data_IF_931516486129
#
_entry.id   IF_931516486129
#
_cell.length_a   1.000
_cell.length_b   1.000
_cell.length_c   1.000
_cell.angle_alpha   90.00
_cell.angle_beta   90.00
_cell.angle_gamma   90.00
#
_symmetry.space_group_name_H-M   'P 1'
#
loop_
_entity.id
_entity.type
_entity.pdbx_description
1 polymer ?
#
# COMPACT_ATOMS: atom_id res chain seq x y z
N UNK A 1 36.89 28.39 -52.21
CA UNK A 1 36.64 28.65 -53.58
C UNK A 1 35.87 30.11 -53.16
N UNK A 2 35.92 31.01 -54.21
CA UNK A 2 37.25 31.49 -55.30
C UNK A 2 36.89 32.78 -54.95
N UNK A 3 37.92 33.43 -54.83
CA UNK A 3 38.20 34.91 -55.49
C UNK A 3 37.82 35.06 -56.41
N UNK A 4 37.15 36.11 -56.72
CA UNK A 4 37.31 37.03 -58.29
C UNK A 4 37.45 38.51 -57.89
N UNK A 5 38.46 39.10 -57.60
CA UNK A 5 38.47 40.28 -58.56
C UNK A 5 39.23 40.33 -59.55
N UNK A 6 38.12 41.41 -61.04
CA UNK A 6 38.74 41.83 -62.10
C UNK A 6 38.44 43.33 -61.93
N UNK A 7 39.46 43.98 -61.85
CA UNK A 7 39.36 45.56 -62.41
C UNK A 7 38.58 45.50 -63.69
N UNK A 8 38.23 47.05 -64.35
CA UNK A 8 38.14 47.62 -65.42
C UNK A 8 38.87 49.56 -65.45
N UNK A 9 39.25 49.67 -66.39
CA UNK A 9 40.18 50.98 -66.19
C UNK A 9 39.60 52.29 -66.98
N UNK A 10 40.21 53.33 -67.07
CA UNK A 10 39.76 54.63 -67.56
C UNK A 10 39.11 55.13 -67.33
N UNK A 11 38.96 56.69 -67.73
CA UNK A 11 40.32 57.82 -68.36
C UNK A 11 39.96 59.21 -67.20
N UNK A 12 41.16 59.99 -67.56
CA UNK A 12 41.63 60.97 -67.68
C UNK A 12 40.55 62.03 -66.83
N UNK A 13 41.59 63.01 -66.39
CA UNK A 13 41.54 64.38 -66.77
C UNK A 13 42.16 65.30 -65.43
N UNK A 14 43.16 65.64 -66.06
CA UNK A 14 44.10 67.05 -65.63
C UNK A 14 43.81 68.07 -64.09
N UNK A 15 44.88 68.48 -63.87
CA UNK A 15 45.26 69.78 -63.35
C UNK A 15 45.02 69.93 -62.13
N UNK A 16 46.00 70.56 -61.41
CA UNK A 16 45.85 71.49 -60.18
C UNK A 16 47.17 71.31 -59.72
N UNK A 17 48.10 71.78 -59.56
CA UNK A 17 49.81 71.79 -59.39
C UNK A 17 50.14 71.87 -57.68
N UNK A 18 50.99 71.52 -57.25
CA UNK A 18 51.97 72.38 -56.12
C UNK A 18 51.22 72.67 -55.00
N UNK A 19 50.87 71.33 -54.44
CA UNK A 19 50.47 71.28 -53.01
C UNK A 19 51.07 69.63 -52.40
N UNK A 20 51.07 68.94 -53.55
CA UNK A 20 51.37 67.64 -53.36
C UNK A 20 52.70 66.92 -52.59
N UNK A 21 53.80 68.55 -52.74
CA UNK A 21 54.95 67.55 -52.36
C UNK A 21 54.60 67.03 -50.22
N UNK A 22 54.47 68.02 -49.73
CA UNK A 22 54.06 67.91 -47.95
C UNK A 22 53.29 67.31 -47.91
N UNK A 23 51.89 66.81 -48.85
CA UNK A 23 50.47 66.09 -48.35
C UNK A 23 50.89 64.59 -49.12
N UNK A 24 52.14 64.54 -49.82
CA UNK A 24 51.79 62.98 -50.28
C UNK A 24 52.82 62.19 -49.40
N UNK A 25 53.58 62.55 -48.47
CA UNK A 25 54.72 62.38 -47.55
C UNK A 25 53.85 61.74 -46.63
N UNK A 26 52.90 62.56 -45.80
CA UNK A 26 51.77 62.38 -44.63
C UNK A 26 50.89 61.74 -45.09
N UNK A 27 50.27 61.42 -46.82
CA UNK A 27 48.92 60.43 -47.08
C UNK A 27 49.74 59.01 -47.13
N UNK A 28 51.15 59.36 -47.95
CA UNK A 28 52.13 57.69 -47.86
C UNK A 28 52.27 57.00 -46.22
N UNK A 29 52.83 57.90 -45.16
CA UNK A 29 52.63 57.60 -44.25
C UNK A 29 51.62 56.43 -43.45
N UNK A 30 50.47 57.77 -43.45
CA UNK A 30 49.13 57.14 -43.03
C UNK A 30 48.48 56.13 -43.78
N UNK A 31 48.79 55.99 -44.73
CA UNK A 31 48.37 54.72 -45.48
C UNK A 31 49.30 53.53 -45.16
N UNK A 32 50.43 53.62 -44.69
CA UNK A 32 51.18 52.82 -44.17
C UNK A 32 50.46 52.36 -43.10
N UNK A 33 50.59 53.60 -41.84
CA UNK A 33 50.31 53.28 -40.73
C UNK A 33 48.86 52.29 -40.38
N UNK A 34 47.93 52.80 -41.50
CA UNK A 34 46.21 52.19 -41.74
C UNK A 34 46.48 50.88 -42.06
N UNK A 35 47.92 50.12 -43.50
CA UNK A 35 47.71 49.08 -43.79
C UNK A 35 48.38 48.12 -42.28
N UNK A 36 49.29 48.67 -41.50
CA UNK A 36 49.68 48.05 -40.96
C UNK A 36 48.54 47.64 -39.59
N UNK A 37 47.88 48.77 -39.00
CA UNK A 37 47.05 48.45 -38.17
C UNK A 37 45.76 47.38 -38.65
N UNK A 38 45.43 47.28 -40.03
CA UNK A 38 44.93 46.11 -40.33
C UNK A 38 45.68 44.76 -40.45
N UNK A 39 46.86 44.93 -40.47
CA UNK A 39 47.31 44.03 -40.54
C UNK A 39 47.52 43.03 -39.34
N UNK A 40 47.40 44.33 -38.36
CA UNK A 40 47.53 43.23 -36.77
C UNK A 40 46.29 43.29 -36.10
N UNK A 41 45.08 44.01 -36.84
CA UNK A 41 43.69 43.57 -36.53
C UNK A 41 43.74 42.30 -37.24
N UNK A 42 43.68 41.82 -38.31
CA UNK A 42 43.59 40.72 -38.66
C UNK A 42 44.43 39.57 -38.31
N UNK A 43 45.83 39.71 -37.52
CA UNK A 43 46.51 39.01 -36.81
C UNK A 43 46.05 38.74 -35.69
N UNK A 44 45.03 39.60 -34.99
CA UNK A 44 44.28 40.12 -33.43
C UNK A 44 43.85 38.88 -33.53
N UNK A 45 42.67 39.27 -34.48
CA UNK A 45 41.48 38.35 -35.00
C UNK A 45 41.58 36.78 -35.38
N UNK A 46 42.75 36.60 -36.06
CA UNK A 46 42.89 35.12 -35.89
C UNK A 46 43.37 34.40 -34.87
N UNK A 47 44.10 34.71 -34.03
CA UNK A 47 44.63 34.93 -32.23
C UNK A 47 43.38 34.68 -31.74
N UNK A 48 42.45 35.37 -31.53
CA UNK A 48 41.11 35.40 -30.80
C UNK A 48 40.35 34.16 -31.40
N UNK A 49 40.30 33.82 -32.63
CA UNK A 49 39.67 33.16 -32.91
C UNK A 49 40.26 31.57 -32.55
N UNK A 50 41.49 31.51 -32.71
CA UNK A 50 42.38 30.31 -32.06
C UNK A 50 41.94 30.01 -30.68
N UNK A 51 42.11 31.10 -29.73
CA UNK A 51 41.81 30.71 -28.71
C UNK A 51 40.49 30.62 -27.70
N UNK A 52 39.88 30.85 -28.82
CA UNK A 52 38.21 30.60 -29.02
C UNK A 52 37.88 28.99 -28.95
N UNK A 53 38.54 28.41 -30.58
CA UNK A 53 38.59 27.03 -30.35
C UNK A 53 38.61 26.08 -29.34
N UNK A 54 40.17 26.71 -28.80
CA UNK A 54 40.52 25.98 -27.57
C UNK A 54 39.66 26.19 -26.18
N UNK A 55 39.41 27.33 -26.29
CA UNK A 55 38.14 27.28 -25.07
C UNK A 55 37.01 26.64 -25.38
N UNK A 56 36.38 26.04 -26.47
CA UNK A 56 35.50 25.48 -26.97
C UNK A 56 35.29 24.30 -26.67
N UNK A 57 36.88 23.65 -26.92
CA UNK A 57 37.38 22.73 -26.98
C UNK A 57 37.06 21.35 -25.14
N UNK A 58 37.86 22.78 -24.57
CA UNK A 58 37.87 22.52 -23.10
C UNK A 58 36.26 22.75 -22.45
N UNK A 59 35.59 23.52 -22.80
CA UNK A 59 34.08 23.42 -22.80
C UNK A 59 33.52 21.77 -22.66
N UNK A 60 33.87 21.71 -24.20
CA UNK A 60 33.32 20.21 -24.52
C UNK A 60 33.68 19.05 -23.77
N UNK A 61 35.26 19.04 -23.19
CA UNK A 61 35.75 18.33 -21.78
C UNK A 61 34.61 18.23 -20.91
N UNK A 62 34.82 19.26 -20.55
CA UNK A 62 34.05 19.50 -19.02
C UNK A 62 33.01 18.90 -18.80
N UNK A 63 32.38 19.59 -20.41
CA UNK A 63 30.82 19.02 -20.43
C UNK A 63 30.66 17.07 -20.15
N UNK A 64 31.36 16.55 -21.39
CA UNK A 64 31.01 15.22 -21.02
C UNK A 64 31.70 14.59 -20.16
N UNK A 65 32.82 15.25 -18.87
CA UNK A 65 33.05 14.84 -17.76
C UNK A 65 31.56 14.89 -16.93
N UNK A 66 31.17 16.42 -17.23
CA UNK A 66 29.78 16.37 -16.29
C UNK A 66 29.06 15.81 -16.66
N UNK A 67 28.88 15.00 -17.99
CA UNK A 67 27.67 14.00 -18.70
C UNK A 67 28.12 12.65 -17.59
N UNK A 68 29.20 12.38 -17.61
CA UNK A 68 29.90 10.88 -17.30
C UNK A 68 29.41 10.98 -15.19
N UNK A 69 29.63 12.27 -14.97
CA UNK A 69 29.32 12.36 -13.25
C UNK A 69 27.95 11.97 -13.15
N UNK A 70 27.12 12.91 -13.95
CA UNK A 70 25.55 12.65 -13.65
C UNK A 70 25.29 11.46 -13.91
N UNK A 71 25.91 10.48 -14.97
CA UNK A 71 25.58 9.17 -15.39
C UNK A 71 25.93 8.18 -13.64
N UNK A 72 27.31 8.30 -13.22
CA UNK A 72 27.36 8.09 -11.86
C UNK A 72 27.04 8.44 -10.92
N UNK A 73 25.92 9.41 -10.37
CA UNK A 73 25.11 9.54 -9.55
C UNK A 73 24.39 9.19 -9.45
N UNK A 74 23.68 8.95 -11.00
CA UNK A 74 22.07 8.10 -11.15
C UNK A 74 22.61 6.61 -11.20
N UNK A 75 24.23 6.26 -11.37
CA UNK A 75 23.98 4.54 -10.89
C UNK A 75 24.19 4.77 -9.69
N UNK A 76 25.03 5.67 -8.46
CA UNK A 76 25.04 5.64 -7.18
C UNK A 76 23.50 5.74 -6.45
N UNK A 77 22.64 6.46 -7.17
CA UNK A 77 21.22 7.05 -6.45
C UNK A 77 20.59 5.54 -7.07
N UNK A 78 20.70 5.10 -7.89
CA UNK A 78 19.95 3.21 -8.41
C UNK A 78 20.67 2.45 -7.28
N UNK A 79 21.90 2.55 -7.16
CA UNK A 79 22.42 1.66 -6.11
C UNK A 79 21.75 1.68 -4.80
N UNK A 80 22.03 3.29 -4.22
CA UNK A 80 21.47 3.83 -2.94
C UNK A 80 19.69 3.87 -2.46
N UNK A 81 19.17 3.57 -3.87
CA UNK A 81 17.68 2.97 -4.17
C UNK A 81 17.39 2.12 -3.49
N UNK A 82 18.21 0.70 -3.76
CA UNK A 82 18.33 -0.70 -3.57
C UNK A 82 18.72 -0.34 -2.16
N UNK A 83 17.90 -0.29 -1.02
CA UNK A 83 18.52 -0.27 0.61
C UNK A 83 19.27 -0.99 0.86
N UNK A 84 20.86 -0.26 1.04
CA UNK A 84 21.35 -1.39 1.75
C UNK A 84 21.04 -1.46 3.15
N UNK A 85 20.66 -2.64 3.32
CA UNK A 85 20.38 -2.87 5.16
C UNK A 85 21.86 -2.58 6.13
N UNK A 86 22.29 -2.07 5.30
CA UNK A 86 23.45 -1.35 6.38
C UNK A 86 23.78 0.16 6.93
N UNK A 87 23.27 0.69 5.15
CA UNK A 87 22.82 2.49 6.19
C UNK A 87 22.13 2.49 7.09
N UNK A 88 20.52 1.53 7.33
CA UNK A 88 19.97 1.38 7.85
C UNK A 88 20.09 1.37 9.31
N UNK A 89 20.70 0.26 9.49
CA UNK A 89 21.60 -0.03 10.68
C UNK A 89 22.04 1.28 11.53
N UNK A 90 22.81 2.14 10.62
CA UNK A 90 24.22 2.63 10.93
C UNK A 90 22.58 4.10 11.46
N UNK A 91 21.42 4.52 10.81
CA UNK A 91 20.94 5.45 11.19
C UNK A 91 20.27 5.51 11.86
N UNK A 92 19.65 3.98 12.67
CA UNK A 92 18.76 3.58 13.60
C UNK A 92 19.38 3.47 15.10
N UNK A 93 21.08 3.20 14.80
CA UNK A 93 22.00 3.24 15.70
C UNK A 93 22.27 4.87 15.89
N UNK A 94 22.71 5.73 14.83
CA UNK A 94 22.48 7.30 15.53
C UNK A 94 21.53 7.92 15.92
N UNK A 95 20.29 7.33 16.32
CA UNK A 95 19.04 8.02 16.61
C UNK A 95 18.74 7.52 17.74
N UNK A 96 19.14 6.16 18.32
CA UNK A 96 19.10 5.71 19.74
C UNK A 96 20.21 6.68 20.23
N UNK A 97 21.46 6.71 19.50
CA UNK A 97 22.49 7.71 20.85
C UNK A 97 21.79 9.17 20.51
N UNK A 98 21.16 9.59 19.24
CA UNK A 98 20.66 10.57 19.43
C UNK A 98 19.24 11.05 20.99
N UNK A 99 19.11 10.18 21.06
CA UNK A 99 18.06 9.92 22.33
C UNK A 99 18.90 10.05 23.78
N UNK A 100 20.09 9.20 23.54
CA UNK A 100 20.87 8.91 24.96
C UNK A 100 21.14 10.79 25.13
N UNK A 101 21.49 11.56 23.95
CA UNK A 101 22.42 12.83 24.24
C UNK A 101 21.18 13.60 24.96
N UNK A 102 19.50 13.53 24.28
CA UNK A 102 18.68 14.17 24.45
C UNK A 102 18.10 13.78 26.02
N UNK A 103 18.34 12.53 26.18
CA UNK A 103 18.13 12.76 27.74
C UNK A 103 16.57 11.59 27.61
N UNK A 104 15.91 11.09 26.77
CA UNK A 104 14.83 10.10 26.12
C UNK A 104 14.97 8.89 27.01
N UNK A 105 16.67 8.45 26.52
CA UNK A 105 16.82 7.18 27.33
C UNK A 105 17.88 6.94 28.15
N UNK A 106 18.32 6.17 29.10
CA UNK A 106 19.26 6.03 29.70
C UNK A 106 20.51 5.33 29.20
N UNK A 107 21.78 5.07 29.36
CA UNK A 107 22.45 4.57 28.57
C UNK A 107 22.81 2.88 28.50
N UNK A 108 22.11 2.73 29.81
CA UNK A 108 21.75 1.06 30.09
C UNK A 108 21.05 0.23 28.84
N UNK A 109 19.57 1.21 28.86
CA UNK A 109 18.95 0.80 28.08
C UNK A 109 18.95 0.95 26.17
N UNK A 110 19.87 2.20 25.95
CA UNK A 110 20.89 2.53 24.89
C UNK A 110 21.33 1.42 24.57
N UNK A 111 22.22 0.23 25.58
CA UNK A 111 23.16 -0.33 25.49
C UNK A 111 22.38 -1.76 24.80
N UNK A 112 21.18 -2.02 25.57
CA UNK A 112 20.22 -3.04 25.17
C UNK A 112 19.49 -2.90 23.61
N UNK A 113 19.19 -1.57 23.28
CA UNK A 113 18.79 -1.78 22.28
C UNK A 113 20.10 -1.64 20.82
N UNK A 114 21.42 -0.93 21.40
CA UNK A 114 22.48 -1.65 19.96
C UNK A 114 22.58 -2.86 20.20
N UNK A 115 22.23 -3.12 20.98
CA UNK A 115 22.92 -4.55 20.69
C UNK A 115 21.77 -6.17 20.00
N UNK A 116 20.47 -5.23 20.50
CA UNK A 116 19.22 -5.68 19.48
C UNK A 116 19.05 -5.48 18.15
N UNK A 117 19.67 -4.23 18.08
CA UNK A 117 20.06 -4.04 16.22
C UNK A 117 21.18 -3.83 15.84
N UNK A 118 22.30 -4.34 16.48
CA UNK A 118 23.17 -5.34 16.10
C UNK A 118 23.79 -6.47 15.67
N UNK A 119 22.52 -7.20 16.83
CA UNK A 119 22.44 -8.58 16.11
C UNK A 119 21.28 -9.34 15.89
N UNK A 120 20.91 -8.60 14.57
CA UNK A 120 19.92 -8.71 13.88
C UNK A 120 18.33 -9.55 14.18
N UNK A 121 17.77 -8.72 15.55
CA UNK A 121 16.61 -9.29 15.99
C UNK A 121 15.47 -8.77 15.86
N UNK A 122 15.41 -7.78 14.83
CA UNK A 122 14.63 -6.84 14.62
C UNK A 122 14.80 -7.13 13.12
N UNK A 123 13.26 -8.06 12.61
CA UNK A 123 13.43 -7.81 11.00
C UNK A 123 12.80 -6.31 10.45
N UNK A 124 14.22 -6.10 9.89
CA UNK A 124 14.00 -4.53 9.04
C UNK A 124 12.79 -4.20 8.88
N UNK A 125 12.82 -5.40 7.68
CA UNK A 125 11.20 -5.35 7.21
C UNK A 125 10.59 -4.62 7.64
N UNK A 126 9.99 -5.32 9.21
CA UNK A 126 8.91 -4.79 9.50
C UNK A 126 9.07 -3.18 9.98
N UNK A 127 10.07 -3.04 10.25
CA UNK A 127 10.37 -1.34 10.43
C UNK A 127 10.79 -0.24 9.64
N UNK A 128 10.39 -1.05 8.31
CA UNK A 128 10.91 -0.32 7.23
C UNK A 128 10.52 1.01 6.43
N UNK A 129 9.20 1.27 6.66
CA UNK A 129 8.15 2.16 5.99
C UNK A 129 8.04 3.82 6.39
N UNK A 130 9.08 3.88 7.37
CA UNK A 130 9.12 5.23 8.44
C UNK A 130 9.78 5.46 9.11
N UNK A 131 11.55 4.94 9.40
CA UNK A 131 12.07 5.42 10.17
C UNK A 131 12.75 7.10 10.37
N UNK A 132 12.90 7.16 8.70
CA UNK A 132 13.09 9.22 8.92
C UNK A 132 12.08 9.28 8.81
N UNK A 133 10.65 9.19 8.78
CA UNK A 133 9.39 10.33 9.22
C UNK A 133 9.15 9.93 11.00
N UNK A 134 9.30 8.98 11.37
CA UNK A 134 8.82 9.32 12.75
C UNK A 134 10.00 9.99 13.57
N UNK A 135 8.74 10.39 14.94
CA UNK A 135 9.98 11.07 16.28
C UNK A 135 10.69 9.88 17.10
N UNK A 136 11.19 10.46 17.45
CA UNK A 136 12.29 9.83 18.33
C UNK A 136 11.21 8.63 19.44
N UNK A 137 10.40 9.62 19.96
CA UNK A 137 9.16 9.23 20.55
C UNK A 137 8.10 8.00 20.12
N UNK A 138 8.13 7.80 18.84
CA UNK A 138 7.33 6.99 18.37
C UNK A 138 8.33 5.70 18.45
N UNK A 139 9.56 5.75 17.74
CA UNK A 139 10.56 5.25 17.00
C UNK A 139 10.76 4.15 18.25
N UNK A 140 11.38 5.05 19.96
CA UNK A 140 11.40 4.40 21.14
C UNK A 140 10.53 3.52 21.65
N UNK A 141 8.81 4.02 21.59
CA UNK A 141 7.93 3.10 22.01
C UNK A 141 7.83 1.87 21.14
N UNK A 142 8.50 1.88 20.01
CA UNK A 142 8.40 0.61 19.00
C UNK A 142 9.15 -0.31 19.73
N UNK A 143 10.73 0.34 19.84
CA UNK A 143 12.07 -0.16 20.16
C UNK A 143 11.59 -1.11 21.47
N UNK A 144 11.32 -0.13 22.08
CA UNK A 144 10.69 -1.14 23.66
C UNK A 144 9.86 -2.06 23.47
N UNK A 145 8.85 -1.92 22.54
CA UNK A 145 7.56 -3.16 22.28
C UNK A 145 8.25 -4.47 21.75
N UNK A 146 9.67 -4.17 21.29
CA UNK A 146 10.71 -5.59 20.87
C UNK A 146 11.52 -5.96 21.79
N UNK A 147 11.92 -4.92 22.58
CA UNK A 147 12.89 -5.39 23.64
C UNK A 147 12.34 -6.22 24.98
N UNK A 148 11.17 -6.23 25.12
CA UNK A 148 10.65 -6.79 26.12
C UNK A 148 10.77 -8.62 25.57
N UNK A 149 11.49 -9.77 26.50
CA UNK A 149 11.68 -11.10 25.44
C UNK A 149 10.39 -11.75 25.89
N UNK A 150 10.12 -12.59 24.33
CA UNK A 150 9.62 -13.71 23.97
C UNK A 150 9.79 -14.11 22.85
N UNK A 151 9.73 -14.85 22.44
CA UNK A 151 9.96 -15.89 21.48
C UNK A 151 8.49 -16.67 21.20
N UNK A 152 7.47 -15.61 20.75
CA UNK A 152 6.97 -16.17 19.43
C UNK A 152 6.80 -15.46 18.43
N UNK A 153 7.81 -16.15 16.91
CA UNK A 153 7.60 -14.97 16.02
C UNK A 153 6.37 -15.10 15.67
N UNK A 154 5.96 -13.63 15.81
CA UNK A 154 5.01 -13.19 15.78
C UNK A 154 4.66 -13.69 13.99
N UNK A 155 3.56 -14.21 13.47
CA UNK A 155 3.20 -13.82 12.48
C UNK A 155 2.89 -12.54 11.45
N UNK A 156 3.49 -12.33 10.38
CA UNK A 156 2.67 -11.43 9.53
C UNK A 156 1.32 -11.80 9.23
N UNK A 157 0.30 -11.14 8.86
CA UNK A 157 -1.01 -11.32 8.81
C UNK A 157 -1.62 -10.16 8.22
N UNK A 158 -2.28 -10.70 6.85
CA UNK A 158 -2.56 -9.53 6.19
C UNK A 158 -4.23 -9.61 6.13
N UNK A 159 -5.12 -9.23 6.88
CA UNK A 159 -6.81 -9.42 6.56
C UNK A 159 -7.14 -8.51 5.75
N UNK A 160 -7.98 -9.34 4.44
CA UNK A 160 -8.72 -8.55 3.11
C UNK A 160 -9.92 -8.53 3.62
N UNK A 161 -10.97 -7.72 3.81
CA UNK A 161 -12.06 -7.59 4.32
C UNK A 161 -12.67 -6.44 3.65
N UNK A 162 -14.13 -6.77 4.07
CA UNK A 162 -14.78 -5.53 3.48
C UNK A 162 -15.71 -4.45 4.25
N UNK A 163 -15.30 -5.18 5.73
CA UNK A 163 -15.65 -4.09 7.26
C UNK A 163 -14.58 -3.81 8.38
N UNK A 164 -14.80 -2.83 8.79
CA UNK A 164 -13.63 -2.49 10.39
C UNK A 164 -13.93 -1.68 10.81
N UNK A 165 -14.69 -1.47 12.33
CA UNK A 165 -14.66 -0.97 13.02
C UNK A 165 -13.69 0.13 13.47
N UNK A 166 -13.96 1.20 13.38
CA UNK A 166 -14.77 2.14 13.15
C UNK A 166 -14.78 2.83 11.95
N UNK A 167 -14.30 2.19 11.09
CA UNK A 167 -13.99 2.89 9.18
C UNK A 167 -15.62 3.00 8.68
N UNK A 168 -16.03 1.50 8.94
CA UNK A 168 -17.25 0.79 8.13
C UNK A 168 -17.65 -0.54 8.90
N UNK A 169 -19.20 0.06 9.67
CA UNK A 169 -19.35 -0.91 10.12
C UNK A 169 -20.67 -0.93 9.98
N UNK A 170 -21.31 -2.31 9.32
CA UNK A 170 -22.90 -2.80 8.58
C UNK A 170 -23.02 -3.89 9.04
N UNK A 171 -21.79 -4.83 9.34
CA UNK A 171 -22.69 -6.19 9.86
C UNK A 171 -21.57 -6.62 11.08
N UNK A 172 -21.51 -8.10 11.29
CA UNK A 172 -20.88 -8.58 12.67
C UNK A 172 -19.26 -8.87 12.26
N UNK A 173 -19.26 -8.70 11.18
CA UNK A 173 -17.67 -8.54 10.39
C UNK A 173 -16.96 -7.44 10.92
N UNK A 174 -16.88 -6.16 10.99
CA UNK A 174 -16.70 -5.00 11.38
C UNK A 174 -15.93 -5.02 12.87
N UNK A 175 -17.14 -5.41 13.64
CA UNK A 175 -16.49 -5.64 15.05
C UNK A 175 -15.81 -6.94 15.04
N UNK A 176 -15.52 -8.15 14.47
CA UNK A 176 -14.94 -9.29 14.38
C UNK A 176 -13.42 -8.74 13.98
N UNK A 177 -13.21 -8.42 13.15
CA UNK A 177 -12.03 -8.08 12.33
C UNK A 177 -11.24 -6.95 12.93
N UNK A 178 -11.98 -6.08 13.89
CA UNK A 178 -11.11 -5.19 14.97
C UNK A 178 -11.22 -5.92 16.23
N UNK A 179 -11.73 -6.78 16.62
CA UNK A 179 -11.34 -7.58 18.15
C UNK A 179 -10.29 -8.55 17.76
N UNK A 180 -10.23 -8.94 16.55
CA UNK A 180 -9.43 -10.22 16.43
C UNK A 180 -7.93 -9.86 15.82
N UNK A 181 -7.83 -8.33 15.18
CA UNK A 181 -6.77 -7.94 15.08
C UNK A 181 -6.06 -7.34 16.51
N UNK A 182 -6.77 -6.38 17.35
CA UNK A 182 -6.28 -6.42 18.52
C UNK A 182 -5.90 -7.57 19.18
N UNK A 183 -6.37 -8.39 19.14
CA UNK A 183 -6.40 -9.89 20.05
C UNK A 183 -4.91 -10.18 19.53
N UNK A 184 -4.68 -10.40 17.95
CA UNK A 184 -3.25 -10.81 17.66
C UNK A 184 -2.50 -9.71 17.65
N UNK A 185 -2.73 -8.89 17.99
CA UNK A 185 -1.19 -7.76 18.18
C UNK A 185 -1.16 -7.94 19.52
N UNK A 186 -2.30 -7.86 20.25
CA UNK A 186 -1.88 -8.68 22.17
C UNK A 186 -0.68 -9.79 22.01
N UNK A 187 -0.60 -10.79 20.88
CA UNK A 187 -0.31 -11.66 21.43
C UNK A 187 1.24 -11.85 20.85
N UNK A 188 1.23 -10.55 20.05
CA UNK A 188 2.28 -10.59 19.66
C UNK A 188 2.89 -10.53 17.93
N UNK A 189 1.66 -10.26 17.48
CA UNK A 189 1.55 -10.56 15.60
C UNK A 189 1.44 -9.04 15.18
N UNK A 190 2.08 -9.00 13.96
CA UNK A 190 1.74 -8.10 13.02
C UNK A 190 1.26 -8.02 12.57
N UNK A 191 -0.55 -7.20 12.77
CA UNK A 191 -1.64 -7.37 11.60
C UNK A 191 -1.76 -5.83 10.94
N UNK A 192 -2.51 -6.13 9.71
CA UNK A 192 -2.69 -5.51 8.44
C UNK A 192 -4.25 -5.42 8.07
N UNK A 193 -5.00 -4.54 7.98
CA UNK A 193 -5.80 -4.56 7.36
C UNK A 193 -6.01 -3.92 5.59
N UNK A 194 -6.76 -4.73 4.79
CA UNK A 194 -7.00 -4.18 3.25
C UNK A 194 -8.83 -3.73 3.22
N UNK A 195 -8.68 -2.64 2.91
CA UNK A 195 -10.16 -2.46 2.89
C UNK A 195 -10.37 -1.54 1.56
N UNK A 196 -11.72 -1.43 0.90
CA UNK A 196 -12.37 -0.82 -0.19
C UNK A 196 -12.16 0.65 0.43
N UNK A 197 -11.74 1.34 -0.11
CA UNK A 197 -12.41 3.16 0.07
C UNK A 197 -13.36 3.60 -0.29
N UNK A 198 -14.82 3.12 0.33
CA UNK A 198 -15.97 3.50 0.38
C UNK A 198 -16.13 5.06 0.44
N UNK A 199 -16.91 5.56 0.40
CA UNK A 199 -17.52 6.84 0.28
C UNK A 199 -17.92 7.22 1.76
N UNK A 200 -18.86 6.26 2.23
CA UNK A 200 -19.23 5.87 3.87
C UNK A 200 -18.22 5.98 4.70
N UNK A 201 -17.08 5.51 4.44
CA UNK A 201 -15.49 5.38 5.74
C UNK A 201 -15.67 6.62 6.66
N UNK A 202 -16.54 6.54 7.75
CA UNK A 202 -15.58 7.46 8.97
C UNK A 202 -14.42 7.15 9.41
N UNK A 203 -13.37 8.40 8.96
CA UNK A 203 -12.17 8.81 9.05
C UNK A 203 -11.30 9.04 9.99
N UNK A 204 -12.47 9.86 10.80
CA UNK A 204 -11.99 10.33 12.34
C UNK A 204 -11.25 9.85 13.20
N UNK A 205 -11.16 8.45 13.79
CA UNK A 205 -9.91 8.32 14.28
C UNK A 205 -8.77 7.16 13.55
N UNK A 206 -8.76 7.82 12.12
CA UNK A 206 -7.48 6.95 11.35
C UNK A 206 -6.55 8.44 11.77
N UNK A 207 -5.56 7.56 12.11
CA UNK A 207 -4.29 8.34 12.51
C UNK A 207 -3.57 8.22 11.24
N UNK A 208 -2.74 9.62 10.83
CA UNK A 208 -1.62 9.23 9.40
C UNK A 208 -2.03 9.29 8.46
N UNK A 209 -3.58 9.39 7.95
CA UNK A 209 -3.95 9.31 6.98
C UNK A 209 -2.94 10.15 5.49
N UNK A 210 -2.60 9.19 4.65
CA UNK A 210 -1.81 9.30 3.05
C UNK A 210 -2.34 8.68 2.22
N UNK A 211 -2.17 9.19 1.15
CA UNK A 211 -2.03 9.07 -0.02
C UNK A 211 -0.70 8.58 -0.31
N UNK A 212 -0.65 7.34 -1.02
CA UNK A 212 0.97 6.71 -1.42
C UNK A 212 1.15 6.97 -2.59
N UNK A 213 2.00 7.62 -3.13
CA UNK A 213 2.53 8.26 -4.50
C UNK A 213 3.05 6.80 -5.43
N UNK A 214 2.33 6.02 -5.39
CA UNK A 214 2.93 5.02 -6.79
C UNK A 214 1.71 4.43 -7.41
N UNK A 215 2.11 4.37 -8.22
CA UNK A 215 1.55 4.05 -9.78
C UNK A 215 1.08 2.19 -9.20
N UNK A 216 -0.26 1.82 -8.74
CA UNK A 216 -0.68 0.73 -8.55
C UNK A 216 -2.07 0.27 -10.01
N UNK A 217 -1.80 -0.49 -10.86
CA UNK A 217 -2.14 -1.27 -11.55
C UNK A 217 -2.95 -2.19 -11.21
N UNK A 218 -3.97 -2.66 -11.79
CA UNK A 218 -4.62 -4.26 -11.28
C UNK A 218 -5.41 -4.61 -12.53
N UNK A 219 -5.30 -5.98 -12.91
CA UNK A 219 -6.13 -6.11 -14.01
C UNK A 219 -7.62 -6.30 -13.97
N UNK A 220 -8.74 -5.95 -14.83
CA UNK A 220 -9.34 -6.26 -15.08
C UNK A 220 -10.12 -5.88 -15.86
N UNK A 221 -11.43 -7.09 -16.33
CA UNK A 221 -11.93 -6.77 -17.57
C UNK A 221 -10.92 -6.53 -18.98
N UNK A 222 -10.27 -7.26 -19.18
CA UNK A 222 -9.13 -7.09 -20.24
C UNK A 222 -7.70 -6.23 -20.04
N UNK A 223 -8.15 -5.31 -19.07
CA UNK A 223 -7.11 -4.27 -18.94
C UNK A 223 -6.37 -4.27 -17.77
N UNK A 224 -5.84 -3.19 -18.13
CA UNK A 224 -5.10 -2.70 -16.50
C UNK A 224 -5.78 -1.35 -16.28
N UNK A 225 -5.88 -1.51 -15.20
CA UNK A 225 -6.88 -0.09 -14.61
C UNK A 225 -5.82 0.65 -13.15
N UNK A 226 -5.57 1.75 -13.39
CA UNK A 226 -5.12 2.49 -11.75
C UNK A 226 -6.03 2.52 -10.52
N UNK A 227 -4.78 2.36 -9.48
CA UNK A 227 -5.41 2.54 -8.13
C UNK A 227 -4.86 3.83 -7.82
N UNK A 228 -5.37 4.60 -6.40
CA UNK A 228 -4.89 4.76 -5.84
C UNK A 228 -4.82 4.05 -4.35
N UNK A 229 -3.64 4.44 -3.84
CA UNK A 229 -3.40 3.46 -1.90
C UNK A 229 -3.04 4.32 -0.97
N UNK A 230 -3.82 4.34 0.02
CA UNK A 230 -4.39 5.61 1.26
C UNK A 230 -3.76 4.47 2.10
N UNK A 231 -3.11 4.90 3.11
CA UNK A 231 -2.58 4.64 4.28
C UNK A 231 -2.91 5.19 5.17
N UNK A 232 -3.03 4.27 6.64
CA UNK A 232 -3.11 5.19 8.28
C UNK A 232 -3.26 4.09 8.93
N UNK A 233 -3.86 4.50 10.33
CA UNK A 233 -3.08 3.59 11.19
C UNK A 233 -4.86 3.55 11.97
N UNK A 234 -5.48 2.58 12.85
CA UNK A 234 -6.32 2.80 13.65
C UNK A 234 -6.19 1.85 14.48
N UNK A 235 -6.45 1.76 15.90
CA UNK A 235 -6.10 1.27 16.70
C UNK A 235 -5.10 0.53 17.31
N UNK A 236 -3.75 0.91 15.99
CA UNK A 236 -2.50 0.29 16.29
C UNK A 236 -2.78 -0.81 14.84
N UNK A 237 -3.03 -0.99 14.42
CA UNK A 237 -3.19 -1.66 13.39
C UNK A 237 -3.12 -0.92 11.92
N UNK A 238 -2.49 -1.27 11.03
CA UNK A 238 -2.30 -0.68 9.55
C UNK A 238 -3.42 -1.20 8.92
N UNK A 239 -4.10 -0.16 8.11
CA UNK A 239 -5.17 0.16 7.07
C UNK A 239 -4.47 0.28 6.09
N UNK A 240 -4.92 -0.33 5.00
CA UNK A 240 -4.88 0.30 3.78
C UNK A 240 -6.30 0.46 3.16
N UNK A 241 -6.32 1.16 1.98
CA UNK A 241 -7.45 1.64 1.62
C UNK A 241 -7.13 1.64 0.00
N UNK A 242 -8.12 0.35 -0.38
CA UNK A 242 -8.04 0.72 -2.02
C UNK A 242 -8.85 1.91 -2.80
N UNK A 243 -8.40 2.93 -4.00
CA UNK A 243 -9.41 3.34 -4.30
C UNK A 243 -9.42 3.23 -6.11
N UNK A 244 -9.99 2.46 -6.68
CA UNK A 244 -10.37 2.42 -8.25
C UNK A 244 -10.30 3.92 -8.68
N UNK A 245 -9.60 3.87 -10.26
CA UNK A 245 -9.85 5.29 -10.46
C UNK A 245 -10.51 5.17 -11.77
N UNK A 246 -10.64 4.08 -12.24
CA UNK A 246 -11.72 4.20 -13.50
C UNK A 246 -13.12 3.33 -12.81
N UNK A 247 -13.10 2.35 -11.86
CA UNK A 247 -14.05 2.17 -11.45
C UNK A 247 -14.63 2.66 -9.99
N UNK A 248 -14.34 4.16 -10.15
CA UNK A 248 -14.36 4.36 -8.76
C UNK A 248 -16.06 4.45 -8.05
N UNK A 249 -16.65 4.62 -9.16
CA UNK A 249 -18.36 4.24 -8.89
C UNK A 249 -18.68 2.69 -7.81
N UNK A 250 -17.68 2.08 -8.33
CA UNK A 250 -17.70 0.77 -7.03
C UNK A 250 -17.67 0.72 -6.09
N UNK A 251 -16.95 2.08 -5.34
CA UNK A 251 -17.29 2.30 -4.01
C UNK A 251 -17.57 3.43 -3.61
N UNK A 252 -17.66 4.30 -4.66
CA UNK A 252 -18.03 5.93 -3.71
C UNK A 252 -20.25 5.68 -4.32
N UNK A 253 -20.76 4.49 -2.97
CA UNK A 253 -22.10 4.79 -3.04
C UNK A 253 -22.05 4.90 -1.84
N UNK A 254 -23.55 4.90 -1.18
CA UNK A 254 -24.27 4.73 -0.12
C UNK A 254 -24.20 3.81 0.57
N UNK A 255 -24.37 2.33 0.46
CA UNK A 255 -24.61 1.35 0.55
C UNK A 255 -23.01 0.27 0.54
N UNK A 256 -22.59 -0.61 1.47
CA UNK A 256 -22.27 -1.34 0.88
C UNK A 256 -21.86 -2.47 0.44
N UNK A 257 -23.21 -3.21 0.73
CA UNK A 257 -24.14 -4.44 -0.15
C UNK A 257 -24.94 -3.75 -0.55
N UNK A 258 -25.49 -5.33 -1.30
CA UNK A 258 -26.82 -5.18 -1.83
C UNK A 258 -27.07 -4.72 -3.13
N UNK A 259 -26.29 -4.45 -3.65
CA UNK A 259 -25.78 -3.84 -5.17
C UNK A 259 -25.87 -4.91 -6.45
N UNK A 260 -26.24 -5.30 -7.77
CA UNK A 260 -26.76 -6.18 -8.72
C UNK A 260 -25.31 -6.29 -9.21
N UNK A 261 -24.35 -5.37 -8.90
CA UNK A 261 -22.75 -5.66 -9.56
C UNK A 261 -21.94 -5.98 -7.98
N UNK A 262 -22.29 -6.28 -7.43
CA UNK A 262 -21.66 -6.64 -5.44
C UNK A 262 -20.27 -7.68 -5.91
N UNK A 263 -20.95 -8.96 -7.23
CA UNK A 263 -19.96 -9.61 -7.61
C UNK A 263 -18.18 -8.81 -8.25
N UNK A 264 -18.85 -7.96 -9.27
CA UNK A 264 -17.69 -7.23 -9.72
C UNK A 264 -16.65 -6.08 -8.78
N UNK A 265 -18.02 -5.58 -7.99
CA UNK A 265 -17.07 -4.62 -7.31
C UNK A 265 -16.05 -5.78 -6.50
N UNK A 266 -16.20 -6.42 -5.44
CA UNK A 266 -15.44 -7.15 -4.71
C UNK A 266 -14.52 -8.15 -5.37
N UNK A 267 -14.66 -8.15 -6.68
CA UNK A 267 -13.78 -9.04 -7.33
C UNK A 267 -12.65 -8.57 -8.09
N UNK A 268 -13.08 -6.98 -8.51
CA UNK A 268 -11.95 -6.01 -8.70
C UNK A 268 -11.39 -6.02 -7.36
N UNK A 269 -12.11 -5.35 -6.28
CA UNK A 269 -10.98 -5.30 -5.01
C UNK A 269 -10.09 -6.59 -4.32
N UNK A 270 -10.62 -7.92 -4.75
CA UNK A 270 -9.82 -8.83 -4.42
C UNK A 270 -8.39 -8.82 -5.34
N UNK A 271 -9.02 -8.86 -6.23
CA UNK A 271 -7.85 -8.66 -7.48
C UNK A 271 -6.85 -7.21 -7.08
N UNK A 272 -7.12 -6.39 -6.88
CA UNK A 272 -6.58 -5.33 -6.26
C UNK A 272 -5.55 -4.66 -5.69
N UNK A 273 -6.21 -6.06 -4.40
CA UNK A 273 -5.63 -6.01 -2.68
C UNK A 273 -4.00 -6.99 -3.27
N UNK A 274 -4.35 -8.40 -3.78
CA UNK A 274 -3.38 -8.95 -4.13
C UNK A 274 -2.19 -8.32 -4.93
N UNK A 275 -2.83 -7.88 -6.27
CA UNK A 275 -1.80 -6.54 -6.79
C UNK A 275 -1.33 -5.87 -6.11
N UNK A 276 -1.67 -5.26 -4.79
CA UNK A 276 -1.19 -4.08 -3.68
C UNK A 276 0.02 -5.06 -3.09
N UNK A 277 -0.10 -6.75 -2.89
CA UNK A 277 0.43 -7.11 -1.44
C UNK A 277 1.67 -7.83 -2.49
N UNK A 278 1.36 -7.87 -3.84
CA UNK A 278 2.57 -8.26 -4.49
C UNK A 278 3.58 -7.26 -5.19
N UNK A 279 2.99 -5.96 -5.58
CA UNK A 279 3.74 -4.56 -6.15
C UNK A 279 4.56 -4.43 -4.68
N UNK A 280 3.91 -4.18 -3.76
CA UNK A 280 4.50 -3.86 -2.06
C UNK A 280 5.93 -4.60 -1.49
N UNK A 281 6.22 -5.37 -2.02
CA UNK A 281 6.38 -6.77 -1.52
C UNK A 281 6.46 -7.18 -0.57
N UNK A 282 5.27 -7.38 0.42
CA UNK A 282 4.59 -7.99 1.25
C UNK A 282 4.58 -9.20 1.35
N UNK A 283 5.52 -10.41 1.87
CA UNK A 283 5.18 -11.52 2.27
C UNK A 283 4.46 -12.19 3.39
N UNK A 284 3.22 -11.58 3.81
CA UNK A 284 2.58 -12.17 4.75
C UNK A 284 2.76 -13.82 5.18
N UNK A 285 2.78 -14.30 6.41
CA UNK A 285 3.07 -15.59 6.71
C UNK A 285 1.49 -16.17 6.48
N UNK A 286 0.57 -15.32 6.70
CA UNK A 286 -1.22 -15.61 6.55
C UNK A 286 -1.84 -13.97 5.41
N UNK A 287 -2.32 -14.68 4.73
CA UNK A 287 -3.45 -13.81 4.01
C UNK A 287 -5.16 -14.47 4.55
N UNK A 288 -5.54 -13.53 5.20
CA UNK A 288 -6.84 -13.82 6.06
C UNK A 288 -8.19 -13.09 5.51
N UNK A 289 -8.82 -14.08 4.54
CA UNK A 289 -9.93 -13.65 4.11
C UNK A 289 -11.60 -14.05 4.64
N UNK A 290 -12.05 -13.15 3.88
CA UNK A 290 -13.88 -13.16 5.27
C UNK A 290 -14.74 -13.15 3.93
N UNK A 291 -15.67 -14.12 4.40
CA UNK A 291 -16.70 -14.04 3.70
C UNK A 291 -16.89 -14.41 2.22
N UNK A 292 -17.70 -14.16 1.59
CA UNK A 292 -18.05 -15.00 -0.05
C UNK A 292 -16.99 -13.75 -0.84
N UNK A 293 -17.49 -12.29 0.13
CA UNK A 293 -16.84 -10.55 -1.10
C UNK A 293 -15.49 -10.95 -1.16
N UNK A 294 -14.74 -11.63 -0.47
CA UNK A 294 -13.01 -11.87 -0.69
C UNK A 294 -13.08 -13.42 -0.77
N UNK A 295 -13.59 -14.12 -1.09
CA UNK A 295 -13.33 -16.07 -1.12
C UNK A 295 -12.33 -16.00 -2.77
N UNK A 296 -12.83 -15.40 -3.79
CA UNK A 296 -12.62 -15.11 -4.89
C UNK A 296 -10.69 -15.05 -4.83
N UNK A 297 -10.51 -14.58 -3.92
CA UNK A 297 -8.78 -14.04 -3.45
C UNK A 297 -8.40 -15.40 -3.22
N UNK A 298 -8.81 -17.05 -3.20
CA UNK A 298 -8.08 -18.32 -2.61
C UNK A 298 -7.75 -18.51 -4.30
N UNK A 299 -8.61 -18.96 -5.00
CA UNK A 299 -8.48 -19.21 -6.76
C UNK A 299 -7.34 -18.15 -7.18
N UNK A 300 -7.61 -16.95 -7.27
CA UNK A 300 -6.19 -15.61 -7.42
C UNK A 300 -5.13 -15.86 -7.41
N UNK A 301 -4.89 -16.42 -5.91
CA UNK A 301 -3.50 -16.26 -4.84
C UNK A 301 -2.79 -17.43 -5.53
N UNK A 302 -4.02 -18.62 -5.74
CA UNK A 302 -2.79 -20.03 -6.29
C UNK A 302 -2.70 -19.80 -7.23
N UNK A 303 -3.63 -19.58 -8.68
CA UNK A 303 -3.15 -19.63 -10.33
C UNK A 303 -2.32 -18.26 -10.27
N UNK A 304 -2.25 -17.44 -9.94
CA UNK A 304 -1.53 -16.07 -10.50
C UNK A 304 -0.48 -15.61 -9.28
N UNK A 305 -0.87 -15.46 -8.10
CA UNK A 305 0.00 -14.80 -7.20
C UNK A 305 1.19 -15.30 -6.47
N UNK A 306 0.76 -16.93 -6.35
CA UNK A 306 2.12 -17.72 -5.68
C UNK A 306 3.47 -17.87 -6.32
N UNK A 307 3.30 -17.54 -7.42
CA UNK A 307 4.27 -17.29 -8.34
C UNK A 307 5.64 -15.93 -7.92
N UNK A 308 4.51 -14.99 -7.39
CA UNK A 308 4.84 -13.53 -7.44
C UNK A 308 5.79 -13.49 -6.57
N UNK A 309 6.23 -13.94 -5.67
CA UNK A 309 6.94 -13.91 -4.29
C UNK A 309 6.01 -14.97 -3.02
N UNK A 310 4.90 -14.83 -3.02
CA UNK A 310 3.89 -15.13 -2.19
C UNK A 310 3.58 -16.61 -2.02
N UNK A 311 4.65 -17.84 -2.52
CA UNK A 311 4.87 -18.91 -2.20
C UNK A 311 5.23 -19.80 -0.53
N UNK A 312 5.48 -19.19 0.14
CA UNK A 312 5.63 -19.03 1.63
C UNK A 312 4.16 -18.61 2.37
N UNK A 313 3.43 -17.71 1.80
CA UNK A 313 2.13 -17.48 2.49
C UNK A 313 0.82 -18.47 2.13
N UNK A 314 0.19 -18.37 3.51
CA UNK A 314 -0.87 -19.58 3.68
C UNK A 314 -2.86 -18.59 3.68
N UNK A 315 -3.47 -19.28 2.91
CA UNK A 315 -4.64 -18.38 2.92
C UNK A 315 -5.67 -19.25 4.25
N UNK A 316 -5.99 -18.56 5.09
CA UNK A 316 -7.32 -18.70 5.75
C UNK A 316 -8.79 -18.13 5.78
N UNK A 317 -9.42 -18.43 5.58
CA UNK A 317 -10.36 -18.34 5.27
C UNK A 317 -11.96 -18.35 6.37
N UNK A 318 -12.40 -16.89 6.84
CA UNK A 318 -13.53 -16.95 7.99
C UNK A 318 -14.95 -16.61 7.47
N UNK A 319 -16.04 -17.76 7.74
CA UNK A 319 -16.94 -17.60 7.12
C UNK A 319 -18.04 -17.29 8.53
N UNK A 320 -18.64 -16.01 8.42
CA UNK A 320 -19.96 -15.40 9.43
C UNK A 320 -21.03 -16.45 9.11
N UNK A 321 -21.31 -16.54 7.87
CA UNK A 321 -22.76 -17.39 7.72
C UNK A 321 -22.21 -17.95 6.24
N UNK A 322 -24.01 -19.14 5.75
CA UNK A 322 -23.68 -19.54 4.42
C UNK A 322 -25.15 -18.91 3.90
N UNK A 323 -25.88 -17.83 4.31
CA UNK A 323 -26.95 -17.22 3.69
C UNK A 323 -26.45 -16.52 2.25
N UNK A 324 -24.96 -16.10 1.77
CA UNK A 324 -24.66 -15.61 1.31
C UNK A 324 -23.40 -16.11 0.52
N UNK A 325 -23.68 -16.91 -0.30
CA UNK A 325 -22.81 -17.31 -1.54
C UNK A 325 -21.73 -16.97 -2.49
N UNK A 326 -22.80 -15.85 -3.26
CA UNK A 326 -22.81 -15.35 -4.43
C UNK A 326 -22.61 -16.97 -5.36
N UNK A 327 -23.48 -16.87 -6.46
CA UNK A 327 -23.73 -17.88 -7.00
C UNK A 327 -23.07 -16.69 -9.03
N UNK A 328 -22.63 -16.94 -9.85
CA UNK A 328 -22.45 -16.38 -10.97
C UNK A 328 -22.27 -16.72 -12.10
N UNK A 329 -22.33 -16.43 -13.34
CA UNK A 329 -22.04 -17.16 -14.69
C UNK A 329 -20.81 -17.12 -14.37
N UNK A 330 -19.76 -18.69 -14.74
CA UNK A 330 -18.64 -19.01 -14.70
C UNK A 330 -18.09 -17.96 -15.56
N UNK A 331 -18.20 -17.42 -16.84
CA UNK A 331 -17.36 -16.35 -17.68
C UNK A 331 -17.40 -15.40 -17.06
N UNK A 332 -17.66 -14.99 -15.99
CA UNK A 332 -17.06 -13.55 -15.04
C UNK A 332 -15.94 -13.76 -14.21
N UNK A 333 -15.21 -15.12 -14.57
CA UNK A 333 -14.32 -15.40 -13.57
C UNK A 333 -12.98 -14.40 -14.29
N UNK A 334 -13.39 -14.50 -15.84
CA UNK A 334 -12.26 -13.67 -16.45
C UNK A 334 -12.19 -12.71 -16.57
N UNK A 335 -13.60 -11.55 -15.50
CA UNK A 335 -13.14 -10.34 -15.04
C UNK A 335 -11.67 -10.28 -14.35
N UNK A 336 -11.36 -10.70 -13.83
CA UNK A 336 -10.28 -10.86 -12.97
C UNK A 336 -8.80 -11.63 -13.17
N UNK A 337 -8.97 -12.11 -14.60
CA UNK A 337 -7.81 -12.91 -15.14
C UNK A 337 -8.26 -14.46 -15.04
N UNK A 338 -8.74 -15.16 -14.37
CA UNK A 338 -8.65 -16.20 -13.78
C UNK A 338 -9.91 -17.21 -15.58
N UNK A 339 -9.40 -18.48 -15.38
CA UNK A 339 -9.72 -19.29 -16.18
C UNK A 339 -11.13 -19.85 -16.13
N UNK A 340 -12.41 -19.36 -16.32
CA UNK A 340 -13.64 -19.90 -16.54
C UNK A 340 -13.44 -21.55 -16.36
N UNK A 341 -13.08 -21.96 -17.63
CA UNK A 341 -13.20 -23.79 -18.42
C UNK A 341 -12.35 -24.60 -17.13
N UNK A 342 -10.72 -24.01 -16.32
CA UNK A 342 -10.74 -24.53 -15.26
C UNK A 342 -10.98 -24.84 -14.16
N UNK A 343 -11.86 -23.62 -14.02
CA UNK A 343 -12.69 -23.15 -12.54
C UNK A 343 -14.00 -24.01 -12.33
N UNK A 344 -14.92 -23.86 -13.57
CA UNK A 344 -15.80 -24.44 -13.48
C UNK A 344 -16.38 -25.45 -13.92
N UNK A 345 -15.71 -26.50 -12.74
CA UNK A 345 -15.57 -28.24 -12.32
C UNK A 345 -16.33 -28.24 -10.65
N UNK A 346 -16.66 -29.57 -10.69
CA UNK A 346 -17.25 -30.00 -9.51
C UNK A 346 -16.43 -29.87 -8.60
N UNK A 347 -14.95 -30.37 -8.05
CA UNK A 347 -13.75 -30.35 -7.23
C UNK A 347 -13.32 -28.91 -7.18
N UNK A 348 -14.22 -27.74 -8.19
CA UNK A 348 -13.17 -26.22 -7.91
C UNK A 348 -14.95 -25.48 -7.85
N UNK A 349 -14.97 -24.45 -8.52
CA UNK A 349 -16.06 -23.67 -8.02
C UNK A 349 -17.37 -23.76 -8.53
N UNK A 350 -17.60 -24.62 -9.59
CA UNK A 350 -19.21 -25.34 -9.72
C UNK A 350 -20.03 -25.37 -8.60
N UNK A 351 -21.25 -24.62 -8.61
CA UNK A 351 -22.40 -25.33 -7.52
C UNK A 351 -22.75 -26.81 -7.77
N UNK A 352 -23.21 -26.82 -6.74
CA UNK A 352 -23.71 -28.47 -6.41
C UNK A 352 -25.63 -28.35 -6.53
N UNK A 353 -25.82 -27.41 -6.55
CA UNK A 353 -27.57 -27.58 -7.09
C UNK A 353 -28.05 -26.32 -8.22
N UNK A 354 -26.92 -25.87 -8.29
CA UNK A 354 -27.07 -24.82 -9.97
C UNK A 354 -25.71 -24.76 -10.91
N UNK A 355 -25.54 -26.34 -11.24
CA UNK A 355 -24.52 -26.88 -11.66
C UNK A 355 -24.03 -25.99 -12.98
N UNK A 356 -24.83 -25.15 -14.09
CA UNK A 356 -24.09 -23.93 -14.56
C UNK A 356 -23.40 -22.83 -14.32
N UNK A 357 -23.53 -22.78 -12.61
CA UNK A 357 -22.83 -21.13 -12.34
C UNK A 357 -21.77 -22.02 -11.35
N UNK A 358 -20.97 -20.75 -11.19
CA UNK A 358 -20.01 -21.12 -10.00
C UNK A 358 -20.58 -20.54 -8.68
N UNK A 359 -19.47 -20.83 -7.61
CA UNK A 359 -20.02 -20.33 -6.20
C UNK A 359 -18.82 -20.18 -5.61
N UNK A 360 -18.80 -18.99 -5.41
CA UNK A 360 -18.10 -17.75 -5.09
C UNK A 360 -16.94 -18.67 -3.31
N UNK A 361 -18.09 -18.43 -2.87
CA UNK A 361 -17.95 -18.91 -1.69
C UNK A 361 -17.53 -20.66 -1.62
N UNK A 362 -17.70 -21.50 -2.07
CA UNK A 362 -17.37 -22.55 -2.30
C UNK A 362 -15.64 -22.54 -2.70
N UNK A 363 -15.38 -21.41 -3.94
CA UNK A 363 -14.05 -20.99 -4.01
C UNK A 363 -13.06 -21.21 -2.79
N UNK A 364 -13.28 -19.89 -2.25
CA UNK A 364 -12.90 -19.55 -0.93
C UNK A 364 -12.21 -21.10 -0.04
N UNK A 365 -13.36 -21.53 0.17
CA UNK A 365 -13.57 -22.98 1.09
C UNK A 365 -12.28 -23.85 0.19
N UNK A 366 -12.55 -24.15 -0.80
CA UNK A 366 -12.05 -25.01 -1.67
C UNK A 366 -10.18 -24.36 -1.70
N UNK A 367 -9.79 -23.44 -1.95
CA UNK A 367 -8.36 -22.78 -2.40
C UNK A 367 -8.08 -22.75 -0.92
N UNK A 368 -9.02 -22.30 0.17
CA UNK A 368 -8.67 -21.80 1.28
C UNK A 368 -7.57 -22.73 1.84
N UNK A 369 -6.25 -22.80 2.75
CA UNK A 369 -5.21 -23.91 4.13
C UNK A 369 -6.31 -24.44 5.12
N UNK A 370 -6.74 -23.25 5.55
CA UNK A 370 -7.64 -23.24 6.22
C UNK A 370 -8.79 -22.67 6.52
N UNK A 371 -10.26 -22.95 7.05
CA UNK A 371 -11.52 -22.22 7.07
C UNK A 371 -12.08 -22.37 8.38
N UNK A 372 -12.35 -21.45 8.62
CA UNK A 372 -13.14 -20.65 10.21
C UNK A 372 -14.16 -20.66 9.94
N UNK A 373 -15.71 -21.38 10.84
CA UNK A 373 -16.78 -20.68 10.56
C UNK A 373 -17.14 -20.30 11.96
N UNK A 374 -17.54 -19.17 12.07
CA UNK A 374 -17.98 -18.55 13.21
C UNK A 374 -19.30 -18.76 13.90
N UNK A 375 -19.82 -19.58 14.08
CA UNK A 375 -20.88 -20.20 15.21
C UNK A 375 -20.51 -20.62 16.79
N UNK A 376 -21.27 -20.06 17.50
CA UNK A 376 -21.68 -20.57 18.95
C UNK A 376 -22.29 -22.09 19.34
N UNK A 377 -23.07 -22.10 18.27
CA UNK A 377 -24.08 -23.62 18.89
C UNK A 377 -23.69 -25.29 18.31
N UNK A 378 -23.42 -25.05 16.94
CA UNK A 378 -23.59 -25.94 16.05
C UNK A 378 -21.98 -26.82 16.12
N UNK A 379 -21.98 -28.26 16.44
CA UNK A 379 -20.83 -28.91 15.81
C UNK A 379 -20.76 -29.26 14.73
N UNK A 380 -19.05 -29.36 14.45
CA UNK A 380 -18.32 -29.78 12.86
C UNK A 380 -19.54 -30.99 11.98
N UNK A 381 -20.06 -31.83 12.65
CA UNK A 381 -20.51 -32.67 12.10
C UNK A 381 -21.91 -31.96 11.85
N UNK A 382 -23.03 -31.37 12.86
CA UNK A 382 -23.37 -30.52 12.84
C UNK A 382 -23.60 -29.73 11.47
N UNK A 383 -22.69 -28.74 11.64
CA UNK A 383 -22.69 -27.99 10.59
C UNK A 383 -22.21 -28.63 9.23
N UNK A 384 -21.63 -29.90 8.84
CA UNK A 384 -21.60 -30.26 7.48
C UNK A 384 -23.14 -31.01 7.43
N UNK A 385 -23.72 -31.43 8.33
CA UNK A 385 -24.97 -32.25 7.92
C UNK A 385 -26.52 -31.31 7.81
N UNK A 386 -26.34 -30.33 8.40
CA UNK A 386 -27.09 -29.30 8.89
C UNK A 386 -27.51 -27.64 7.76
N UNK A 387 -27.01 -27.74 6.56
CA UNK A 387 -26.80 -26.78 5.70
C UNK A 387 -28.23 -26.31 4.52
N UNK A 388 -29.02 -26.36 4.26
CA UNK A 388 -29.65 -26.65 3.08
C UNK A 388 -29.27 -25.57 2.44
N UNK A 389 -28.01 -25.83 1.97
CA UNK A 389 -27.12 -24.16 1.09
C UNK A 389 -26.43 -25.25 -0.10
N UNK A 390 -26.42 -26.43 -0.10
CA UNK A 390 -25.88 -27.26 -1.28
C UNK A 390 -24.32 -27.48 -1.12
N UNK A 391 -23.64 -26.99 -0.01
CA UNK A 391 -22.24 -26.72 0.52
C UNK A 391 -21.79 -28.35 0.83
N UNK A 392 -22.66 -29.21 1.59
CA UNK A 392 -22.20 -30.31 2.49
C UNK A 392 -21.38 -31.17 1.82
N UNK A 393 -21.70 -31.50 0.65
CA UNK A 393 -20.37 -32.84 -0.05
C UNK A 393 -18.70 -32.09 -0.19
N UNK A 394 -19.03 -29.92 -0.06
CA UNK A 394 -17.94 -29.34 -0.55
C UNK A 394 -17.04 -29.60 0.85
N UNK A 395 -17.63 -29.49 1.74
CA UNK A 395 -17.92 -29.35 3.69
C UNK A 395 -17.45 -30.90 3.82
N UNK A 396 -18.05 -31.96 3.42
CA UNK A 396 -17.21 -33.01 4.08
C UNK A 396 -16.06 -33.46 3.26
N UNK A 397 -15.94 -33.30 1.80
CA UNK A 397 -14.50 -33.36 1.83
C UNK A 397 -13.31 -32.70 1.85
N UNK A 398 -13.85 -31.31 2.26
CA UNK A 398 -12.52 -30.57 3.19
C UNK A 398 -13.13 -30.67 5.04
N UNK A 399 -13.71 -31.68 5.14
CA UNK A 399 -13.83 -31.51 7.07
C UNK A 399 -12.28 -31.53 7.75
N UNK A 400 -10.84 -31.80 7.01
CA UNK A 400 -10.29 -31.75 8.08
C UNK A 400 -9.57 -29.93 7.98
N UNK A 401 -9.48 -29.15 6.80
CA UNK A 401 -9.21 -28.08 7.11
C UNK A 401 -10.32 -27.24 8.05
N UNK A 402 -11.53 -27.58 8.41
CA UNK A 402 -12.46 -26.74 9.08
C UNK A 402 -12.15 -26.68 10.42
N UNK A 403 -12.60 -25.20 11.10
CA UNK A 403 -12.25 -24.84 12.55
C UNK A 403 -13.65 -24.41 12.42
N UNK A 404 -14.19 -24.92 14.23
CA UNK A 404 -15.35 -23.86 14.29
C UNK A 404 -14.47 -23.07 15.50
N UNK A 405 -15.19 -21.62 15.69
CA UNK A 405 -14.47 -20.88 16.66
C UNK A 405 -16.07 -20.15 16.89
N UNK A 406 -16.46 -19.83 17.87
CA UNK A 406 -17.29 -18.85 18.54
C UNK A 406 -17.08 -17.63 18.37
N UNK A 407 -17.57 -16.42 18.47
CA UNK A 407 -17.75 -14.86 18.22
C UNK A 407 -16.85 -14.76 19.80
N UNK A 408 -15.43 -14.41 19.77
CA UNK A 408 -15.27 -13.11 20.57
C UNK A 408 -15.93 -12.45 21.02
N UNK A 409 -16.29 -11.78 22.27
CA UNK A 409 -16.37 -10.73 22.81
C UNK A 409 -16.00 -9.65 23.59
N UNK A 410 -15.72 -8.70 23.16
CA UNK A 410 -15.30 -7.66 24.23
C UNK A 410 -15.41 -6.89 25.32
N UNK A 411 -15.23 -7.78 26.18
CA UNK A 411 -15.67 -7.26 27.79
C UNK A 411 -15.30 -5.73 28.49
N UNK A 412 -14.34 -5.15 27.46
CA UNK A 412 -13.99 -3.67 27.61
C UNK A 412 -14.87 -2.64 27.38
N UNK A 413 -15.69 -3.38 26.48
CA UNK A 413 -16.75 -2.44 25.68
C UNK A 413 -18.42 -2.73 26.35
N UNK A 414 -18.47 -4.21 26.39
CA UNK A 414 -19.37 -4.66 26.94
C UNK A 414 -19.40 -4.91 28.20
N UNK A 415 -19.58 -4.16 29.21
CA UNK A 415 -18.92 -4.76 30.98
C UNK A 415 -20.49 -3.96 31.84
N UNK A 416 -21.35 -5.28 32.10
CA UNK A 416 -22.87 -4.28 32.51
C UNK A 416 -22.52 -3.62 33.73
N UNK A 417 -21.35 -4.03 34.73
CA UNK A 417 -20.75 -3.30 35.81
C UNK A 417 -20.14 -2.21 35.61
N UNK A 418 -20.15 -1.56 34.55
CA UNK A 418 -19.07 -0.45 34.18
C UNK A 418 -19.76 0.54 32.91
N UNK A 419 -20.78 -0.41 32.33
CA UNK A 419 -21.56 0.18 31.40
C UNK A 419 -22.68 1.57 31.45
N UNK A 420 -21.81 2.82 30.87
CA UNK A 420 -22.91 3.82 31.07
C UNK A 420 -24.19 3.67 31.15
N UNK A 421 -24.39 2.90 29.69
CA UNK A 421 -25.48 3.27 28.83
C UNK A 421 -26.92 2.07 29.41
N UNK A 422 -26.16 1.62 30.50
CA UNK A 422 -27.41 0.94 31.99
C UNK A 422 -28.02 2.03 32.89
N UNK A 423 -29.15 2.30 32.76
CA UNK A 423 -29.99 2.89 33.77
C UNK A 423 -29.25 2.38 35.15
N UNK A 424 -28.74 1.21 35.17
CA UNK A 424 -28.10 0.42 36.51
C UNK A 424 -26.91 -0.45 36.33
N UNK A 425 -26.21 -0.41 36.42
CA UNK A 425 -25.08 -1.69 36.39
C UNK A 425 -25.30 -2.36 37.38
N UNK A 426 -24.79 -3.60 36.83
CA UNK A 426 -24.98 -5.20 37.33
C UNK A 426 -23.86 -6.07 36.94
N UNK A 427 -23.14 -7.24 38.35
CA UNK A 427 -22.57 -8.03 38.22
C UNK A 427 -23.06 -9.25 38.23
N UNK A 428 -22.08 -10.51 38.31
CA UNK A 428 -22.61 -11.59 38.42
C UNK A 428 -23.01 -12.00 39.97
N UNK A 429 -22.57 -10.97 40.81
CA UNK A 429 -22.34 -11.02 41.94
C UNK A 429 -23.72 -10.53 42.58
N UNK A 430 -24.46 -9.52 41.89
CA UNK A 430 -25.29 -8.68 42.17
C UNK A 430 -26.58 -8.19 41.31
N UNK A 431 -27.33 -8.97 40.92
CA UNK A 431 -28.18 -9.30 39.61
C UNK A 431 -29.24 -7.94 40.11
N UNK A 432 -29.24 -7.10 40.88
CA UNK A 432 -30.65 -6.09 40.89
C UNK A 432 -30.37 -4.94 40.50
N UNK A 433 -29.43 -4.27 39.76
CA UNK A 433 -29.37 -3.47 38.52
C UNK A 433 -29.71 -3.83 37.26
N UNK A 434 -29.89 -5.07 37.03
CA UNK A 434 -30.34 -5.79 35.86
C UNK A 434 -32.11 -6.07 36.04
N UNK A 435 -32.36 -5.95 37.21
CA UNK A 435 -34.43 -5.69 37.22
C UNK A 435 -34.16 -4.31 37.08
N UNK A 436 -33.62 -3.25 37.36
CA UNK A 436 -33.79 -2.02 37.21
C UNK A 436 -33.92 -2.08 35.62
N UNK A 437 -32.91 -2.56 34.54
CA UNK A 437 -32.96 -2.39 33.19
C UNK A 437 -34.21 -3.02 32.90
N UNK A 438 -34.57 -3.96 33.17
CA UNK A 438 -35.75 -4.69 32.68
C UNK A 438 -36.82 -3.45 32.80
N UNK A 439 -37.25 -3.03 33.76
CA UNK A 439 -38.31 -2.48 34.25
C UNK A 439 -38.37 -1.30 32.96
N UNK A 440 -37.23 -0.60 32.94
CA UNK A 440 -36.57 0.53 32.46
C UNK A 440 -37.15 0.35 30.77
N UNK A 441 -36.24 -0.77 30.27
CA UNK A 441 -36.90 -1.22 28.61
C UNK A 441 -38.16 -1.24 28.66
N UNK A 442 -38.74 -2.25 29.20
CA UNK A 442 -40.07 -2.53 29.40
C UNK A 442 -41.13 -1.08 29.62
N UNK A 443 -40.50 -0.25 29.91
CA UNK A 443 -41.42 1.43 30.05
C UNK A 443 -40.84 2.43 28.78
N UNK A 444 -39.22 2.02 28.10
CA UNK A 444 -39.33 2.25 26.94
C UNK A 444 -40.50 1.60 25.78
N UNK A 445 -40.21 0.45 25.73
CA UNK A 445 -41.22 -0.49 24.78
C UNK A 445 -42.70 -0.20 24.69
N UNK A 446 -43.33 0.42 25.77
CA UNK A 446 -44.74 0.36 26.40
C UNK A 446 -44.77 -0.89 26.90
N UNK A 447 -44.31 -1.46 27.02
CA UNK A 447 -44.67 -2.91 27.42
C UNK A 447 -45.42 -3.17 28.80
N UNK A 448 -45.24 -2.22 29.36
CA UNK A 448 -45.82 -1.66 31.07
C UNK A 448 -47.16 -1.73 31.45
N UNK A 449 -48.11 -2.60 30.26
CA UNK A 449 -49.59 -2.58 30.74
C UNK A 449 -49.86 -3.84 30.73
N UNK A 450 -48.62 -5.09 31.25
CA UNK A 450 -49.25 -6.79 31.46
C UNK A 450 -47.77 -7.25 32.05
N UNK A 451 -47.26 -6.81 33.04
CA UNK A 451 -46.79 -7.51 34.12
C UNK A 451 -46.76 -7.23 35.42
N UNK A 452 -47.89 -7.83 36.01
CA UNK A 452 -47.74 -7.94 37.95
C UNK A 452 -46.44 -8.32 38.13
N UNK A 453 -45.85 -7.72 39.46
CA UNK A 453 -45.07 -7.42 40.26
C UNK A 453 -44.59 -8.95 41.04
N UNK A 454 -43.56 -9.60 40.62
CA UNK A 454 -42.39 -10.42 41.16
C UNK A 454 -41.34 -10.51 40.89
#
# INVERSE_FOLDING_TARGET
SCLVCSSSSSKNSNNGGDANGLLKEEEEEKFNDIWLLFKEAQQNILYLNKLRLVAVEELNKANREKQLLLDKIQQLEAVNKLGNEQSLWRELLLRIDSMVLTGLIDSAEASGMRKAVMGNKFSVALVFFDIRQKTDAELLAQLRHFSDGSRKNGFHIIQICTEMEPLVSVGSLSSYVTGLSKALQKKGHIVEVILPKYACLDLTEMQGLREIEAELYSYFNGQLHGNRIWTGIVHGIGVTLIQPLYYSSFFDRERVYGYSDDFERFTYFSRASLDYIAKSGKQPDVLHIHNWETAIVGPLFWDIFVKQGLGGTRVLLTCHGFDSQCLEQPDKLALCGLDPARLHRPDRLQDHTMTHLVNILKGGLVYSNKVVMVQSIYSKERIINSFSHGLEPTLAIHKDKLLISPCGFDNSIWDPSKDKFLPKNYSADDLKGKSICKVALQQQLGLSKNSSTV
#
